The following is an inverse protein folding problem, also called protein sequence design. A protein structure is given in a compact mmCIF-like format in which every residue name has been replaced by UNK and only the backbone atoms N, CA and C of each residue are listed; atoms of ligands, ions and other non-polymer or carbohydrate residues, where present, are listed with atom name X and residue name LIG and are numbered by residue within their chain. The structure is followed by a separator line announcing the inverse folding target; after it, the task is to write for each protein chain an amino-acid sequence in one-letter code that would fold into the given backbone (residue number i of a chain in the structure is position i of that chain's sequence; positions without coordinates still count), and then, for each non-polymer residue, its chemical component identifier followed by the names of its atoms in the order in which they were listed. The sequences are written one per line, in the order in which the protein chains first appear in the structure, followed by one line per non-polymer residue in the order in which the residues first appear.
data_IF_285191481237
#
_entry.id   IF_285191481237
#
_cell.length_a   1.000
_cell.length_b   1.000
_cell.length_c   1.000
_cell.angle_alpha   90.00
_cell.angle_beta   90.00
_cell.angle_gamma   90.00
#
_symmetry.space_group_name_H-M   'P 1'
#
loop_
_entity.id
_entity.type
_entity.pdbx_description
1 polymer ?
#
# COMPACT_ATOMS: atom_id res chain seq x y z
N UNK A 1 -24.49 4.40 -7.90
CA UNK A 1 -24.11 3.36 -6.60
C UNK A 1 -22.77 2.25 -7.49
N UNK A 2 -22.67 2.33 -8.51
CA UNK A 2 -21.44 1.34 -9.29
C UNK A 2 -20.14 2.15 -10.08
N UNK A 3 -20.01 3.34 -9.93
CA UNK A 3 -19.11 4.12 -10.35
C UNK A 3 -17.66 3.86 -9.93
N UNK A 4 -17.22 3.65 -8.59
CA UNK A 4 -16.38 3.47 -8.05
C UNK A 4 -15.90 2.06 -7.92
N UNK A 5 -16.64 1.12 -8.57
CA UNK A 5 -16.13 -0.55 -8.27
C UNK A 5 -15.26 -0.63 -9.65
N UNK A 6 -15.70 0.58 -11.01
CA UNK A 6 -15.11 0.22 -12.44
C UNK A 6 -13.77 0.09 -11.98
N UNK A 7 -13.16 1.62 -11.43
CA UNK A 7 -11.80 1.56 -11.53
C UNK A 7 -10.94 0.34 -10.92
N UNK A 8 -11.69 0.08 -9.74
CA UNK A 8 -10.59 -1.28 -9.10
C UNK A 8 -10.20 -2.56 -9.82
N UNK A 9 -11.95 -2.57 -10.99
CA UNK A 9 -11.81 -4.12 -12.06
C UNK A 9 -11.07 -3.93 -12.79
N UNK A 10 -11.35 -2.36 -13.38
CA UNK A 10 -10.04 -2.22 -14.44
C UNK A 10 -8.52 -1.98 -14.04
N UNK A 11 -8.42 -2.00 -13.13
CA UNK A 11 -7.03 -1.78 -12.36
C UNK A 11 -6.56 -3.10 -12.10
N UNK A 12 -7.48 -3.80 -11.40
CA UNK A 12 -7.09 -4.99 -11.20
C UNK A 12 -6.55 -5.78 -12.60
N UNK A 13 -7.02 -6.05 -13.37
CA UNK A 13 -7.02 -6.10 -14.94
C UNK A 13 -5.75 -5.73 -15.62
N UNK A 14 -5.59 -4.11 -15.49
CA UNK A 14 -4.46 -3.54 -16.42
C UNK A 14 -3.31 -4.57 -14.76
N UNK A 15 -3.48 -4.22 -13.91
CA UNK A 15 -1.85 -4.93 -12.97
C UNK A 15 -1.66 -6.52 -13.67
N UNK A 16 -2.51 -6.78 -13.76
CA UNK A 16 -2.58 -8.56 -14.24
C UNK A 16 -1.95 -8.66 -15.74
N UNK A 17 -2.15 -8.09 -16.11
CA UNK A 17 -1.67 -7.66 -17.72
C UNK A 17 -0.51 -7.05 -17.66
N UNK A 18 0.29 -6.15 -16.74
CA UNK A 18 1.30 -5.74 -16.56
C UNK A 18 2.72 -6.48 -15.80
N UNK A 19 1.95 -7.89 -14.93
CA UNK A 19 3.05 -8.84 -14.53
C UNK A 19 3.74 -9.32 -15.53
N UNK A 20 3.74 -9.81 -16.80
CA UNK A 20 4.00 -10.82 -17.57
C UNK A 20 5.35 -9.68 -18.49
N UNK A 21 4.68 -8.39 -18.70
CA UNK A 21 5.53 -7.89 -19.42
C UNK A 21 6.57 -7.24 -18.96
N UNK A 22 6.11 -6.72 -17.29
CA UNK A 22 7.29 -6.53 -16.72
C UNK A 22 8.22 -7.83 -15.95
N UNK A 23 7.91 -9.15 -16.05
CA UNK A 23 9.06 -10.23 -15.60
C UNK A 23 10.34 -10.17 -17.17
N UNK A 24 9.57 -10.23 -18.43
CA UNK A 24 9.72 -10.44 -19.37
C UNK A 24 10.88 -9.22 -19.63
N UNK A 25 10.89 -8.22 -19.70
CA UNK A 25 11.55 -6.99 -19.30
C UNK A 25 12.80 -6.68 -18.46
N UNK A 26 12.28 -7.13 -17.06
CA UNK A 26 13.23 -7.54 -16.15
C UNK A 26 14.11 -8.51 -16.41
N UNK A 27 13.86 -9.42 -17.27
CA UNK A 27 15.01 -10.55 -17.18
C UNK A 27 15.72 -10.00 -18.61
N UNK A 28 15.46 -9.38 -19.24
CA UNK A 28 16.12 -8.84 -20.38
C UNK A 28 17.27 -7.81 -19.61
N UNK A 29 16.75 -7.03 -19.09
CA UNK A 29 17.52 -6.17 -18.92
C UNK A 29 18.58 -5.63 -17.15
N UNK A 30 18.00 -6.77 -16.46
CA UNK A 30 18.68 -6.86 -15.06
C UNK A 30 19.50 -8.34 -15.10
N UNK A 31 20.28 -9.06 -15.02
CA UNK A 31 21.33 -9.77 -14.63
C UNK A 31 20.75 -10.66 -13.13
N UNK A 32 20.82 -10.57 -12.16
CA UNK A 32 20.19 -10.63 -11.00
C UNK A 32 19.01 -11.19 -10.70
N UNK A 33 17.83 -10.52 -11.58
CA UNK A 33 16.44 -10.65 -11.87
C UNK A 33 16.33 -12.02 -12.61
N UNK A 34 17.27 -12.04 -13.91
CA UNK A 34 16.73 -13.35 -14.68
C UNK A 34 17.48 -14.61 -13.77
N UNK A 35 18.03 -14.52 -12.84
CA UNK A 35 18.51 -16.06 -12.08
C UNK A 35 17.81 -16.11 -10.95
N UNK A 36 16.79 -15.84 -10.45
CA UNK A 36 15.46 -16.09 -9.75
C UNK A 36 14.80 -16.66 -10.11
N UNK A 37 14.34 -16.66 -8.73
CA UNK A 37 12.83 -18.28 -9.15
C UNK A 37 11.49 -17.90 -9.54
N UNK A 38 11.13 -18.01 -10.15
CA UNK A 38 9.50 -17.52 -10.55
C UNK A 38 8.57 -17.14 -9.73
N UNK A 39 8.48 -17.17 -8.09
CA UNK A 39 8.20 -16.89 -6.86
C UNK A 39 8.52 -15.61 -6.43
N UNK A 40 10.36 -15.19 -6.50
CA UNK A 40 10.84 -14.04 -6.55
C UNK A 40 10.77 -13.13 -7.63
N UNK A 41 10.60 -13.88 -8.63
CA UNK A 41 10.58 -13.12 -10.16
C UNK A 41 8.98 -11.93 -9.70
N UNK A 42 7.72 -12.70 -9.45
CA UNK A 42 6.29 -12.16 -9.30
C UNK A 42 6.46 -10.82 -7.82
N UNK A 43 7.39 -12.14 -6.67
CA UNK A 43 7.59 -10.85 -5.45
C UNK A 43 8.26 -9.37 -6.29
N UNK A 44 9.04 -9.40 -6.85
CA UNK A 44 9.89 -8.39 -7.05
C UNK A 44 8.67 -7.34 -8.11
N UNK A 45 8.31 -8.00 -8.99
CA UNK A 45 7.33 -7.39 -10.21
C UNK A 45 5.85 -6.48 -9.13
N UNK A 46 5.61 -7.38 -8.19
CA UNK A 46 4.73 -7.09 -7.50
C UNK A 46 5.14 -5.69 -6.78
N UNK A 47 6.15 -5.95 -5.95
CA UNK A 47 6.69 -4.50 -5.22
C UNK A 47 7.08 -3.10 -6.36
N UNK A 48 7.64 -3.45 -7.16
CA UNK A 48 7.65 -2.58 -7.91
C UNK A 48 6.51 -1.84 -8.57
N UNK A 49 5.09 -2.33 -9.16
CA UNK A 49 4.32 -1.85 -9.38
C UNK A 49 3.30 -0.99 -8.25
N UNK A 50 4.02 -1.99 -7.38
CA UNK A 50 2.75 -1.25 -6.26
C UNK A 50 4.04 0.18 -5.89
N UNK A 51 5.24 0.22 -5.85
CA UNK A 51 5.79 1.48 -5.74
C UNK A 51 5.15 2.41 -6.57
N UNK A 52 5.10 2.20 -7.86
CA UNK A 52 5.01 3.08 -8.95
C UNK A 52 3.40 3.42 -8.42
N UNK A 53 2.62 2.47 -8.15
CA UNK A 53 1.18 3.16 -8.41
C UNK A 53 0.72 3.63 -7.24
N UNK A 54 1.47 3.43 -5.70
CA UNK A 54 1.53 4.16 -4.23
C UNK A 54 2.01 5.57 -5.04
N UNK A 55 3.09 5.81 -5.25
CA UNK A 55 3.66 7.05 -5.87
C UNK A 55 2.76 7.90 -6.32
N UNK A 56 1.87 7.22 -7.46
CA UNK A 56 0.76 8.56 -8.22
C UNK A 56 -0.30 8.49 -7.38
N UNK A 57 -0.55 7.55 -6.34
CA UNK A 57 -1.60 7.66 -5.96
C UNK A 57 -1.89 8.70 -4.41
N UNK A 58 -0.26 8.62 -4.09
CA UNK A 58 -0.08 9.93 -3.19
C UNK A 58 -0.10 11.48 -3.86
N UNK A 59 0.47 11.59 -5.07
CA UNK A 59 -0.05 12.70 -5.73
C UNK A 59 -1.21 13.23 -5.91
N UNK A 60 -1.80 12.23 -6.69
CA UNK A 60 -3.73 12.05 -6.76
C UNK A 60 -4.74 12.50 -5.43
N UNK A 61 -3.90 12.12 -4.22
CA UNK A 61 -4.56 12.01 -2.94
C UNK A 61 -3.96 13.25 -2.32
N UNK A 62 -3.24 13.63 -2.80
CA UNK A 62 -2.95 15.12 -2.16
C UNK A 62 -3.79 16.38 -2.18
N UNK A 63 -4.72 16.05 -3.43
CA UNK A 63 -5.87 17.72 -3.21
C UNK A 63 -7.06 16.90 -2.71
N UNK A 64 -7.12 15.28 -2.47
CA UNK A 64 -8.11 15.03 -1.95
C UNK A 64 -8.19 15.39 -0.20
N UNK A 65 -6.56 15.31 0.26
CA UNK A 65 -6.19 15.75 1.41
C UNK A 65 -6.34 16.93 2.16
N UNK A 66 -6.23 17.99 0.72
CA UNK A 66 -6.61 19.34 0.75
C UNK A 66 -7.94 19.40 1.10
N UNK A 67 -8.76 18.84 0.39
CA UNK A 67 -10.14 18.78 0.52
C UNK A 67 -10.71 18.27 1.89
N UNK A 68 -10.30 17.52 2.08
CA UNK A 68 -10.51 16.88 3.54
C UNK A 68 -9.73 17.91 4.61
N UNK A 69 -8.80 18.49 4.81
CA UNK A 69 -8.50 19.25 5.61
C UNK A 69 -9.67 20.68 5.66
N UNK A 70 -10.07 21.03 4.78
CA UNK A 70 -11.48 22.21 4.29
C UNK A 70 -12.58 21.38 5.06
N UNK A 71 -13.20 20.16 5.37
CA UNK A 71 -13.84 19.40 5.91
C UNK A 71 -14.79 19.11 4.49
N UNK A 72 -14.31 18.65 3.33
CA UNK A 72 -14.86 18.86 1.91
C UNK A 72 -14.25 16.82 1.87
N UNK A 73 -15.58 16.04 1.62
CA UNK A 73 -14.80 14.86 1.39
C UNK A 73 -15.82 13.92 0.03
N UNK A 74 -15.23 14.37 -0.76
CA UNK A 74 -15.82 13.88 -2.45
C UNK A 74 -15.81 12.38 -2.20
N UNK A 75 -16.46 12.06 -2.19
CA UNK A 75 -16.65 10.00 -1.48
C UNK A 75 -17.05 9.55 -2.67
N UNK A 76 -17.40 9.89 -4.23
CA UNK A 76 -16.82 8.98 -5.57
C UNK A 76 -15.74 8.90 -5.49
N UNK A 77 -14.49 10.14 -5.41
CA UNK A 77 -13.19 10.09 -5.44
C UNK A 77 -12.68 9.53 -4.54
N UNK A 78 -12.77 9.67 -3.25
CA UNK A 78 -12.40 8.73 -2.15
C UNK A 78 -12.27 7.54 -2.48
N UNK A 79 -13.57 6.89 -3.18
CA UNK A 79 -13.96 5.15 -2.84
C UNK A 79 -13.11 4.77 -4.41
N UNK A 80 -13.12 5.41 -5.23
CA UNK A 80 -12.58 5.15 -6.57
C UNK A 80 -10.67 4.99 -6.28
N UNK A 81 -10.11 5.95 -5.78
CA UNK A 81 -8.53 5.79 -5.36
C UNK A 81 -8.69 4.57 -4.54
N UNK A 82 -9.30 4.67 -3.91
CA UNK A 82 -9.10 3.05 -2.94
C UNK A 82 -9.04 2.00 -3.32
N UNK A 83 -10.36 2.03 -4.69
CA UNK A 83 -10.36 0.60 -5.24
C UNK A 83 -8.48 0.49 -5.79
N UNK A 84 -8.23 1.93 -6.68
CA UNK A 84 -6.91 1.55 -7.03
C UNK A 84 -5.60 0.93 -6.09
N UNK A 85 -5.39 1.42 -4.89
CA UNK A 85 -4.87 1.46 -3.80
C UNK A 85 -5.41 -0.22 -3.82
N UNK A 86 -6.43 -0.77 -3.48
CA UNK A 86 -6.19 -2.23 -3.01
C UNK A 86 -6.80 -3.21 -4.24
N UNK A 87 -6.51 -2.82 -5.87
CA UNK A 87 -6.65 -3.48 -6.81
C UNK A 87 -5.04 -4.17 -6.36
N UNK A 88 -3.18 -3.34 -6.03
CA UNK A 88 -2.15 -3.74 -5.64
C UNK A 88 -2.68 -5.24 -4.95
N UNK A 89 -2.74 -5.01 -3.56
CA UNK A 89 -2.96 -5.44 -2.29
C UNK A 89 -3.43 -7.05 -2.68
N UNK A 90 -4.83 -7.09 -3.82
CA UNK A 90 -5.49 -8.52 -4.27
C UNK A 90 -4.78 -8.80 -5.22
N UNK A 91 -4.00 -8.22 -6.54
CA UNK A 91 -2.90 -9.08 -7.17
C UNK A 91 -1.92 -9.16 -7.00
N UNK A 92 -1.68 -9.01 -6.11
CA UNK A 92 -0.62 -9.72 -4.96
C UNK A 92 -0.80 -10.87 -4.30
N UNK A 93 -1.94 -10.97 -3.83
CA UNK A 93 -2.32 -12.19 -2.98
C UNK A 93 -2.81 -12.97 -4.04
N UNK A 94 -3.14 -12.92 -5.13
CA UNK A 94 -3.62 -13.86 -6.01
C UNK A 94 -2.26 -14.43 -7.52
N UNK A 95 -1.24 -13.09 -7.62
CA UNK A 95 -0.18 -13.80 -7.74
C UNK A 95 1.18 -14.15 -7.37
N UNK A 96 1.08 -13.98 -6.04
CA UNK A 96 2.56 -14.31 -5.20
C UNK A 96 2.10 -15.51 -4.51
N UNK A 97 2.20 -16.43 -4.56
CA UNK A 97 1.97 -17.64 -3.72
C UNK A 97 2.53 -17.85 -2.21
N UNK A 98 3.55 -17.14 -2.18
CA UNK A 98 4.38 -17.36 -0.46
C UNK A 98 4.56 -15.84 -0.13
N UNK A 99 2.95 -14.89 0.14
CA UNK A 99 3.40 -14.20 0.76
C UNK A 99 3.72 -14.25 2.35
N UNK A 100 4.42 -13.52 3.04
CA UNK A 100 4.55 -13.79 4.34
C UNK A 100 2.51 -13.93 5.51
N UNK A 101 2.84 -14.28 6.14
CA UNK A 101 1.30 -14.70 7.05
C UNK A 101 1.19 -12.82 7.17
N UNK A 102 1.86 -12.35 7.60
CA UNK A 102 1.24 -10.94 8.27
C UNK A 102 0.87 -10.22 7.56
N UNK A 103 1.54 -9.82 6.24
CA UNK A 103 1.65 -9.44 4.77
C UNK A 103 0.04 -9.76 3.92
N UNK A 104 -0.31 -11.07 4.29
CA UNK A 104 -1.26 -11.90 3.70
C UNK A 104 -2.67 -11.53 4.53
N UNK A 105 -2.59 -11.07 5.87
CA UNK A 105 -3.50 -10.43 7.09
C UNK A 105 -4.06 -9.13 7.08
N UNK A 106 -2.72 -8.32 6.11
CA UNK A 106 -2.81 -7.18 5.85
C UNK A 106 -3.76 -6.75 4.60
N UNK A 107 -3.41 -7.40 3.50
CA UNK A 107 -4.02 -7.88 2.58
C UNK A 107 -5.18 -7.76 2.44
N UNK A 108 -5.82 -9.19 3.56
CA UNK A 108 -6.99 -9.14 3.51
C UNK A 108 -7.89 -8.13 4.16
N UNK A 109 -7.01 -7.66 5.18
CA UNK A 109 -8.08 -6.48 6.48
C UNK A 109 -8.03 -5.17 5.34
N UNK A 110 -7.27 -4.74 4.20
CA UNK A 110 -7.10 -4.00 3.44
C UNK A 110 -8.62 -3.63 2.09
N UNK A 111 -8.54 -4.89 2.16
CA UNK A 111 -9.87 -5.50 1.45
C UNK A 111 -11.53 -5.50 1.92
N UNK A 112 -11.33 -5.84 3.03
CA UNK A 112 -12.42 -6.12 3.79
C UNK A 112 -12.44 -4.08 4.09
N UNK A 113 -11.96 -3.25 4.68
CA UNK A 113 -11.78 -1.77 4.50
C UNK A 113 -12.06 -1.42 2.93
N UNK A 114 -11.48 -1.77 1.77
CA UNK A 114 -12.57 -1.61 0.80
C UNK A 114 -13.74 -1.63 0.36
N UNK A 115 -14.09 -2.55 0.98
CA UNK A 115 -15.94 -3.02 1.01
C UNK A 115 -16.43 -2.00 1.75
N UNK A 116 -16.18 -1.90 2.96
CA UNK A 116 -16.72 -0.94 3.83
C UNK A 116 -16.51 0.86 3.21
N UNK A 117 -15.73 1.06 2.35
CA UNK A 117 -15.44 2.35 1.73
C UNK A 117 -16.47 2.55 0.56
N UNK A 118 -17.05 1.27 0.04
CA UNK A 118 -17.83 1.69 -0.91
C UNK A 118 -18.96 1.32 -0.59
N UNK A 119 -19.45 1.82 0.55
CA UNK A 119 -20.80 1.75 1.26
C UNK A 119 -20.78 2.69 2.34
N UNK A 120 -19.51 3.52 2.14
CA UNK A 120 -19.43 4.67 3.24
C UNK A 120 -19.14 6.05 2.87
N UNK A 121 -20.15 7.09 3.65
CA UNK A 121 -20.72 8.57 3.30
C UNK A 121 -19.34 8.74 4.07
N UNK A 122 -18.23 9.49 3.51
CA UNK A 122 -17.38 9.88 4.32
C UNK A 122 -17.39 11.52 4.74
N UNK A 123 -18.43 11.95 4.64
CA UNK A 123 -19.09 13.23 5.19
C UNK A 123 -19.51 13.21 6.13
N UNK A 124 -19.70 12.04 6.51
CA UNK A 124 -20.62 11.48 7.87
C UNK A 124 -19.99 10.81 8.71
N UNK A 125 -19.02 9.88 8.01
CA UNK A 125 -18.09 8.88 9.14
C UNK A 125 -16.37 9.12 9.37
N UNK A 126 -16.85 9.52 10.72
CA UNK A 126 -15.39 9.47 10.85
C UNK A 126 -14.50 8.34 10.73
N UNK A 127 -15.06 7.16 10.99
CA UNK A 127 -13.94 5.85 10.53
C UNK A 127 -13.63 6.03 9.21
N UNK A 128 -14.32 6.20 8.24
CA UNK A 128 -14.37 6.46 6.47
C UNK A 128 -12.64 7.84 6.65
N UNK A 129 -13.39 8.36 7.29
CA UNK A 129 -12.44 9.68 7.16
C UNK A 129 -11.11 9.34 7.70
N UNK A 130 -10.69 8.72 8.60
CA UNK A 130 -9.77 8.31 9.46
C UNK A 130 -9.11 6.94 8.48
N UNK A 131 -9.82 6.58 8.21
CA UNK A 131 -9.39 4.92 7.25
C UNK A 131 -8.90 5.89 5.76
N UNK A 132 -9.08 7.24 5.05
CA UNK A 132 -8.83 7.41 3.87
C UNK A 132 -7.26 8.17 4.03
N UNK A 133 -7.34 8.72 5.67
CA UNK A 133 -5.90 9.46 5.94
C UNK A 133 -4.93 8.55 6.38
N UNK A 134 -5.61 7.48 6.99
CA UNK A 134 -4.08 6.19 7.01
C UNK A 134 -4.20 5.79 5.69
N UNK A 135 -5.17 5.53 4.80
CA UNK A 135 -4.24 5.02 3.50
C UNK A 135 -2.98 5.66 2.68
N UNK A 136 -4.12 7.28 2.84
CA UNK A 136 -2.80 8.67 2.21
C UNK A 136 -1.57 8.35 2.84
N UNK A 137 -1.28 8.11 4.16
CA UNK A 137 -0.47 7.89 4.85
C UNK A 137 0.80 6.80 4.33
N UNK A 138 -0.15 6.16 4.39
CA UNK A 138 0.36 4.47 3.74
C UNK A 138 0.88 4.60 2.19
N UNK A 139 0.57 5.35 1.62
CA UNK A 139 0.67 5.26 -0.11
C UNK A 139 1.77 6.44 0.00
N UNK A 140 2.41 7.46 0.60
CA UNK A 140 3.38 7.98 0.79
C UNK A 140 4.85 7.41 1.16
N UNK A 141 4.63 5.85 1.93
CA UNK A 141 6.02 5.08 2.22
C UNK A 141 6.17 4.60 0.65
N UNK A 142 5.45 4.68 -0.21
CA UNK A 142 5.79 4.17 -1.54
C UNK A 142 7.03 3.65 -1.91
N UNK A 143 8.04 4.41 -1.52
CA UNK A 143 9.57 4.05 -1.57
C UNK A 143 9.86 2.82 -0.57
N UNK A 144 9.31 2.39 0.21
CA UNK A 144 9.10 1.06 0.95
C UNK A 144 9.00 -0.03 0.38
N UNK A 145 8.34 -0.29 -0.91
CA UNK A 145 7.70 -1.35 -1.92
C UNK A 145 8.82 -1.33 -2.89
N UNK A 146 9.25 -0.29 -3.29
CA UNK A 146 10.88 -0.24 -4.06
C UNK A 146 11.89 -0.58 -3.99
N UNK A 147 11.83 -0.08 -2.87
CA UNK A 147 13.40 -1.08 -2.05
C UNK A 147 13.16 -2.59 -2.35
N UNK A 148 11.86 -3.27 -1.19
CA UNK A 148 11.67 -4.31 -1.58
C UNK A 148 12.11 -5.47 -3.12
N UNK A 149 11.39 -4.38 -3.98
CA UNK A 149 11.58 -5.26 -5.18
C UNK A 149 12.66 -5.17 -5.79
N UNK A 150 13.61 -3.86 -5.45
CA UNK A 150 15.26 -3.59 -6.20
C UNK A 150 16.17 -3.92 -5.57
N UNK A 151 15.73 -4.49 -4.15
CA UNK A 151 17.01 -5.27 -3.71
C UNK A 151 17.28 -6.57 -3.91
N UNK A 152 16.65 -7.00 -4.64
CA UNK A 152 16.57 -8.66 -5.75
C UNK A 152 17.14 -8.62 -6.75
N UNK A 153 17.07 -7.08 -7.65
CA UNK A 153 17.48 -7.09 -8.73
C UNK A 153 19.05 -6.08 -8.57
N UNK A 154 19.51 -5.58 -8.14
CA UNK A 154 20.94 -4.99 -7.99
C UNK A 154 21.41 -4.96 -6.54
N UNK A 155 23.27 -4.98 -6.55
CA UNK A 155 23.66 -5.11 -5.85
C UNK A 155 23.19 -4.03 -3.99
N UNK A 156 23.45 -4.35 -2.95
CA UNK A 156 23.21 -3.53 -1.54
C UNK A 156 23.85 -1.94 -1.72
N UNK A 157 24.93 -1.90 -2.67
CA UNK A 157 25.64 -0.41 -2.59
C UNK A 157 24.98 0.61 -3.29
N UNK A 158 23.99 -0.05 -4.54
CA UNK A 158 23.16 0.81 -5.56
C UNK A 158 21.83 0.66 -5.28
N UNK A 159 21.34 0.24 -4.25
CA UNK A 159 20.20 0.02 -3.32
C UNK A 159 20.05 1.18 -2.34
N UNK A 160 21.61 1.62 -1.61
CA UNK A 160 21.59 1.68 -0.26
C UNK A 160 20.34 3.20 -0.29
N UNK A 161 20.89 4.01 -1.24
CA UNK A 161 19.89 5.02 -0.99
C UNK A 161 18.52 4.52 -0.94
N UNK A 162 18.25 4.60 -1.53
CA UNK A 162 16.40 3.99 -2.01
C UNK A 162 16.19 3.04 -0.07
N UNK A 163 17.17 1.94 0.54
CA UNK A 163 16.47 1.76 1.59
C UNK A 163 16.62 2.84 2.38
N UNK A 164 17.88 4.00 2.49
CA UNK A 164 17.72 4.72 3.35
C UNK A 164 16.36 5.94 3.46
N UNK A 165 15.76 6.24 2.19
CA UNK A 165 14.92 6.71 2.05
C UNK A 165 13.60 6.26 2.71
N UNK A 166 13.87 4.87 2.03
CA UNK A 166 12.33 4.14 2.79
C UNK A 166 12.14 4.24 4.08
N UNK A 167 13.71 3.56 4.56
CA UNK A 167 13.34 3.50 6.39
C UNK A 167 13.06 4.86 6.80
N UNK A 168 13.42 5.90 6.53
CA UNK A 168 13.18 7.70 7.11
C UNK A 168 11.54 7.85 6.78
N UNK A 169 11.08 8.05 5.64
CA UNK A 169 9.68 7.88 4.97
C UNK A 169 9.06 6.94 6.07
N UNK A 170 9.04 5.61 5.69
CA UNK A 170 8.72 4.72 6.44
C UNK A 170 8.17 5.66 8.18
N UNK A 171 8.92 5.64 8.71
CA UNK A 171 9.13 5.78 9.78
C UNK A 171 8.35 6.95 10.27
N UNK A 172 8.49 8.11 9.87
CA UNK A 172 7.59 9.23 9.66
C UNK A 172 6.31 9.24 9.79
N UNK A 173 6.21 8.26 8.39
CA UNK A 173 4.54 8.15 7.76
C UNK A 173 3.62 7.69 9.07
N UNK A 174 4.72 6.37 9.73
CA UNK A 174 3.98 5.72 10.82
C UNK A 174 3.30 6.72 11.84
N UNK A 175 4.45 7.04 11.97
CA UNK A 175 4.43 7.87 13.82
C UNK A 175 3.06 9.04 13.27
N UNK A 176 3.18 9.62 12.29
CA UNK A 176 2.20 10.77 11.66
C UNK A 176 0.86 10.13 11.43
N UNK A 177 0.62 8.88 11.04
CA UNK A 177 -0.42 7.95 10.73
C UNK A 177 -0.90 7.98 12.34
N UNK A 178 -0.19 7.28 13.14
CA UNK A 178 -0.97 6.23 14.11
C UNK A 178 -1.04 7.97 15.34
N UNK A 179 -0.03 8.98 15.21
CA UNK A 179 -1.00 10.17 15.91
C UNK A 179 -2.32 10.78 15.56
N UNK A 180 -2.11 10.61 14.42
CA UNK A 180 -3.41 11.41 13.66
C UNK A 180 -4.90 10.39 13.98
N UNK A 181 -4.53 9.14 13.81
CA UNK A 181 -5.77 8.34 14.22
C UNK A 181 -6.20 8.01 15.82
N UNK A 182 -5.12 8.02 16.23
CA UNK A 182 -5.32 8.43 18.00
C UNK A 182 -6.16 9.76 18.40
N UNK A 183 -6.22 11.11 17.81
CA UNK A 183 -6.18 12.31 17.82
C UNK A 183 -7.95 12.21 17.21
N UNK A 184 -7.94 11.54 16.05
CA UNK A 184 -9.46 11.61 15.46
C UNK A 184 -10.55 10.56 16.00
N UNK A 185 -9.97 9.39 17.04
CA UNK A 185 -10.72 8.70 17.42
C UNK A 185 -12.25 9.21 18.53
N UNK A 186 -13.00 8.83 18.68
CA UNK A 186 -14.25 9.26 19.14
C UNK A 186 -14.83 8.06 20.06
N UNK A 187 -13.94 6.78 20.19
CA UNK A 187 -14.58 5.64 21.15
C UNK A 187 -15.56 4.82 20.83
N UNK A 188 -16.33 5.06 19.90
CA UNK A 188 -17.62 4.12 19.70
C UNK A 188 -17.58 2.62 19.23
N UNK A 189 -18.77 2.30 19.07
CA UNK A 189 -18.06 0.79 18.75
C UNK A 189 -17.75 0.54 17.68
N UNK A 190 -18.07 1.25 16.40
CA UNK A 190 -17.42 1.42 15.30
C UNK A 190 -15.81 1.73 14.69
N UNK A 191 -15.69 2.79 16.06
CA UNK A 191 -14.19 2.96 15.94
C UNK A 191 -13.21 2.25 16.47
N UNK A 192 -13.82 0.98 17.74
CA UNK A 192 -12.93 -0.17 18.26
C UNK A 192 -13.17 -1.36 17.14
N UNK A 193 -13.91 -1.75 16.83
CA UNK A 193 -14.73 -2.53 15.04
C UNK A 193 -12.71 -2.64 14.18
N UNK A 194 -13.34 -1.08 13.86
CA UNK A 194 -11.80 -0.13 13.28
C UNK A 194 -10.79 -0.74 13.62
N UNK A 195 -10.12 -0.11 14.71
CA UNK A 195 -9.44 -0.51 15.06
C UNK A 195 -8.53 -2.02 15.66
N UNK A 196 -9.18 -2.87 15.78
CA UNK A 196 -9.54 -4.44 16.01
C UNK A 196 -8.68 -5.09 14.78
N UNK A 197 -9.38 -4.46 13.61
CA UNK A 197 -8.84 -4.80 12.03
C UNK A 197 -7.78 -4.24 12.08
N UNK A 198 -7.33 -2.70 12.20
CA UNK A 198 -5.90 -2.17 12.38
C UNK A 198 -5.27 -2.50 12.88
N UNK A 199 -5.32 -3.53 14.06
CA UNK A 199 -3.84 -4.32 14.22
C UNK A 199 -2.79 -5.08 13.62
N UNK A 200 -3.64 -6.01 12.71
CA UNK A 200 -3.14 -6.23 12.01
C UNK A 200 -2.20 -5.61 10.79
N UNK A 201 -2.51 -4.54 10.84
CA UNK A 201 -2.35 -3.60 9.48
C UNK A 201 -0.42 -3.06 10.08
N UNK A 202 -1.02 -2.18 11.28
CA UNK A 202 0.08 -1.83 12.57
C UNK A 202 1.12 -2.88 12.60
N UNK A 203 0.71 -4.86 13.08
CA UNK A 203 1.49 -5.60 12.79
C UNK A 203 2.64 -5.55 11.77
N UNK A 204 2.24 -6.03 10.76
CA UNK A 204 2.75 -6.17 9.47
C UNK A 204 3.87 -4.51 9.39
N UNK A 205 3.34 -3.39 9.90
CA UNK A 205 3.80 -1.78 9.42
C UNK A 205 5.05 -2.18 10.90
N UNK A 206 4.80 -3.09 11.86
CA UNK A 206 5.74 -2.54 12.70
C UNK A 206 6.99 -4.19 12.58
N UNK A 207 6.76 -4.87 11.86
CA UNK A 207 7.61 -5.83 11.45
C UNK A 207 8.34 -5.40 10.45
N UNK A 208 8.02 -4.31 9.58
CA UNK A 208 8.80 -3.88 8.33
C UNK A 208 9.87 -2.99 9.00
N UNK A 209 8.95 -2.67 9.73
CA UNK A 209 10.17 -1.36 10.24
C UNK A 209 11.21 -1.87 10.69
N UNK A 210 10.72 -2.75 11.75
CA UNK A 210 12.02 -3.43 12.66
C UNK A 210 13.00 -4.11 11.63
N UNK A 211 12.54 -4.65 10.33
CA UNK A 211 13.42 -5.37 9.53
C UNK A 211 14.40 -4.04 8.53
N UNK A 212 13.82 -3.29 7.91
CA UNK A 212 14.63 -1.99 7.61
C UNK A 212 15.39 -1.04 8.14
N UNK A 213 15.04 -0.71 9.76
CA UNK A 213 16.20 -0.72 11.01
C UNK A 213 17.22 -1.90 11.21
N UNK A 214 17.62 -3.10 11.32
CA UNK A 214 18.19 -4.05 11.42
C UNK A 214 19.69 -3.62 10.42
N UNK A 215 20.35 -3.44 11.22
CA UNK A 215 21.92 -3.24 10.55
C UNK A 215 22.21 -4.62 9.27
N UNK A 216 22.28 -4.03 8.09
CA UNK A 216 22.19 -5.22 7.19
C UNK A 216 23.93 -5.03 6.77
N UNK A 217 23.97 -6.24 7.70
CA UNK A 217 25.86 -6.29 7.25
C UNK A 217 26.50 -6.72 6.16
N UNK A 218 27.35 -5.87 6.21
CA UNK A 218 27.87 -5.62 4.53
C UNK A 218 29.04 -6.99 4.12
#
# INVERSE_FOLDING_TARGET
MFFPILPFLCSCYVIHRAYPILIDHLEDVTPNFSRLTDVKKHYVVKNLIKAVYLCVLSIIGLPLMVCAWYNYWPNAWIQSIAGLYCSNDIMGLYKVKELPTSTRLHHTVTLVFLLATFMTDFQQSSVGQMLFVYTYCSALCFPVNAYLGLRLCFEAGDVAGVKKLAKYVYSAMCIINWTLQYWMMHRTVYHLAYLGLLIFIVYDDIYLLRWLWKKSDV
#
